data_IF_869205929051
#
_entry.id   IF_869205929051
#
_cell.length_a   1.000
_cell.length_b   1.000
_cell.length_c   1.000
_cell.angle_alpha   90.00
_cell.angle_beta   90.00
_cell.angle_gamma   90.00
#
_symmetry.space_group_name_H-M   'P 1'
#
loop_
_entity.id
_entity.type
_entity.pdbx_description
1 polymer ?
#
# COMPACT_ATOMS: atom_id res chain seq x y z
N UNK A 1 4.86 7.64 15.70
CA UNK A 1 5.47 9.02 15.60
C UNK A 1 4.24 9.58 15.61
N UNK A 2 2.93 9.49 15.10
CA UNK A 2 2.19 10.42 14.89
C UNK A 2 1.46 11.32 16.49
N UNK A 3 1.75 10.36 17.72
CA UNK A 3 1.62 10.60 19.06
C UNK A 3 2.35 11.51 19.38
N UNK A 4 3.82 11.50 19.27
CA UNK A 4 4.54 12.32 20.07
C UNK A 4 4.71 14.08 19.16
N UNK A 5 4.41 13.60 17.62
CA UNK A 5 4.96 14.89 16.78
C UNK A 5 3.30 15.84 16.87
N UNK A 6 2.58 15.67 17.43
CA UNK A 6 1.17 16.14 17.55
C UNK A 6 1.65 17.58 18.82
N UNK A 7 2.80 17.01 19.00
CA UNK A 7 2.85 18.06 20.63
C UNK A 7 2.11 18.08 21.78
N UNK A 8 0.82 17.08 21.85
CA UNK A 8 -0.05 17.00 23.01
C UNK A 8 -0.40 15.38 22.52
N UNK A 9 -1.11 14.81 23.68
CA UNK A 9 -1.63 14.04 24.51
C UNK A 9 -3.00 13.57 23.84
N UNK A 10 -3.52 12.26 23.23
CA UNK A 10 -4.58 11.92 22.59
C UNK A 10 -5.81 12.09 22.89
N UNK A 11 -5.57 12.27 24.77
CA UNK A 11 -6.42 12.26 25.59
C UNK A 11 -5.57 13.12 27.10
N UNK A 12 -6.89 14.40 27.06
CA UNK A 12 -6.03 14.84 28.22
C UNK A 12 -5.96 16.33 27.64
N UNK A 13 -5.06 17.08 28.31
CA UNK A 13 -4.40 18.69 28.23
C UNK A 13 -2.94 18.72 28.17
N UNK A 14 -2.69 17.42 28.08
CA UNK A 14 -0.81 17.33 28.51
C UNK A 14 -0.54 18.01 26.76
N UNK A 15 0.72 19.02 26.87
CA UNK A 15 1.69 19.67 25.64
C UNK A 15 2.73 19.51 25.82
N UNK A 16 3.56 19.68 24.73
CA UNK A 16 5.31 19.17 25.20
C UNK A 16 5.75 19.85 23.50
N UNK A 17 7.06 20.50 23.03
CA UNK A 17 7.96 21.10 22.03
C UNK A 17 8.28 19.62 21.46
N UNK A 18 7.91 19.40 20.48
CA UNK A 18 8.23 18.42 19.59
C UNK A 18 10.04 18.25 19.02
N UNK A 19 11.09 17.38 19.78
CA UNK A 19 12.14 17.54 19.58
C UNK A 19 12.39 16.39 17.55
N UNK A 20 12.79 17.19 16.93
CA UNK A 20 12.83 16.78 15.52
C UNK A 20 13.91 15.52 15.60
N UNK A 21 14.87 15.75 16.18
CA UNK A 21 15.73 14.68 16.16
C UNK A 21 15.61 13.10 16.77
N UNK A 22 14.01 13.43 18.00
CA UNK A 22 13.60 11.95 18.34
C UNK A 22 12.70 11.95 17.31
N UNK A 23 11.66 12.92 16.76
CA UNK A 23 11.01 12.35 15.54
C UNK A 23 11.45 11.75 14.46
N UNK A 24 12.67 11.91 14.06
CA UNK A 24 13.58 11.16 12.83
C UNK A 24 14.18 9.82 13.22
N UNK A 25 14.20 9.31 14.65
CA UNK A 25 14.97 8.21 15.09
C UNK A 25 13.35 7.40 15.62
N UNK A 26 12.32 8.23 15.63
CA UNK A 26 11.01 7.38 15.73
C UNK A 26 10.79 6.99 14.44
N UNK A 27 10.84 7.53 13.46
CA UNK A 27 10.68 7.19 12.10
C UNK A 27 11.62 5.97 11.56
N UNK A 28 12.81 6.15 12.05
CA UNK A 28 14.09 5.34 11.71
C UNK A 28 13.74 3.94 12.35
N UNK A 29 13.21 4.02 13.35
CA UNK A 29 12.91 2.83 14.24
C UNK A 29 11.63 1.94 14.00
N UNK A 30 10.59 2.82 13.49
CA UNK A 30 9.76 2.27 12.58
C UNK A 30 10.23 1.53 11.29
N UNK A 31 10.53 1.97 10.35
CA UNK A 31 11.22 1.43 9.09
C UNK A 31 12.07 -0.04 9.89
N UNK A 32 12.97 0.34 10.55
CA UNK A 32 14.08 -0.84 11.27
C UNK A 32 12.76 -1.88 11.73
N UNK A 33 11.99 -1.43 12.68
CA UNK A 33 10.82 -2.98 12.54
C UNK A 33 10.41 -3.47 11.60
N UNK A 34 10.29 -2.66 10.28
CA UNK A 34 9.93 -3.73 9.31
C UNK A 34 11.12 -4.25 8.17
N UNK A 35 12.25 -3.63 8.55
CA UNK A 35 13.09 -3.89 7.52
C UNK A 35 13.83 -5.48 8.46
N UNK A 36 13.49 -6.22 8.87
CA UNK A 36 14.21 -7.60 8.98
C UNK A 36 13.23 -8.29 7.71
N UNK A 37 12.77 -8.09 6.98
CA UNK A 37 12.33 -8.85 5.58
C UNK A 37 13.47 -9.04 4.38
N UNK A 38 13.70 -9.85 4.33
CA UNK A 38 14.24 -10.13 2.79
C UNK A 38 13.78 -9.90 1.63
N UNK A 39 14.50 -9.02 0.47
CA UNK A 39 13.66 -8.69 -0.74
C UNK A 39 13.17 -9.86 -1.54
N UNK A 40 12.33 -9.79 -1.80
CA UNK A 40 11.82 -11.29 -3.44
C UNK A 40 12.79 -10.91 -4.36
N UNK A 41 12.77 -9.72 -4.50
CA UNK A 41 13.40 -9.47 -5.73
C UNK A 41 12.96 -9.46 -7.34
N UNK A 42 11.30 -9.56 -6.66
CA UNK A 42 9.80 -9.26 -8.12
C UNK A 42 10.06 -7.54 -8.26
N UNK A 43 8.75 -7.46 -9.16
CA UNK A 43 9.17 -6.80 -9.69
C UNK A 43 7.22 -5.78 -9.41
N UNK A 44 7.00 -4.70 -8.15
CA UNK A 44 6.00 -4.89 -7.50
C UNK A 44 5.31 -3.51 -8.26
N UNK A 45 4.03 -3.49 -8.54
CA UNK A 45 3.25 -2.25 -8.92
C UNK A 45 2.64 -2.07 -7.44
N UNK A 46 2.81 -0.69 -6.61
CA UNK A 46 2.57 -0.70 -5.56
C UNK A 46 0.92 0.84 -5.85
N UNK A 47 0.12 0.16 -5.58
CA UNK A 47 -1.13 1.26 -5.45
C UNK A 47 -2.17 1.46 -4.72
N UNK A 48 -1.52 3.23 -4.77
CA UNK A 48 -2.52 3.63 -3.32
C UNK A 48 -4.06 4.63 -3.96
N UNK A 49 -4.76 3.80 -2.79
CA UNK A 49 -6.29 5.02 -2.68
C UNK A 49 -5.74 5.79 -1.98
N UNK A 50 -6.12 7.35 -2.45
CA UNK A 50 -5.95 8.05 -2.15
C UNK A 50 -7.11 9.31 -1.72
N UNK A 51 -8.16 8.42 -2.07
CA UNK A 51 -9.56 9.09 -2.22
C UNK A 51 -9.37 9.28 -0.91
N UNK A 52 -10.69 10.20 -0.08
CA UNK A 52 -11.02 10.82 1.12
C UNK A 52 -11.51 9.93 2.39
N UNK A 53 -11.59 8.52 1.97
CA UNK A 53 -11.79 7.94 3.00
C UNK A 53 -10.50 7.05 3.92
N UNK A 54 -9.44 7.31 2.77
CA UNK A 54 -8.21 7.01 3.44
C UNK A 54 -7.74 8.50 4.19
N UNK A 55 -8.40 9.14 4.65
CA UNK A 55 -8.37 10.01 5.61
C UNK A 55 -8.82 9.37 6.82
N UNK A 56 -9.79 8.34 6.91
CA UNK A 56 -9.93 7.44 7.84
C UNK A 56 -8.86 7.11 8.80
N UNK A 57 -9.40 7.53 10.47
CA UNK A 57 -8.49 6.79 11.21
C UNK A 57 -8.58 5.20 11.56
N UNK A 58 -7.03 4.59 11.62
CA UNK A 58 -7.47 2.96 11.84
C UNK A 58 -7.44 3.01 12.96
N UNK A 59 -8.77 1.86 13.42
CA UNK A 59 -9.23 2.13 14.40
C UNK A 59 -8.21 2.02 15.89
N UNK A 60 -8.38 2.25 16.83
CA UNK A 60 -7.70 2.69 18.26
C UNK A 60 -6.03 3.36 17.82
N UNK A 61 -5.96 3.94 16.82
CA UNK A 61 -4.72 4.68 16.66
C UNK A 61 -5.23 6.07 16.27
N UNK A 62 -3.84 6.87 15.74
CA UNK A 62 -3.81 7.99 15.10
C UNK A 62 -3.66 7.90 14.37
N UNK A 63 -3.38 6.81 13.37
CA UNK A 63 -2.65 7.23 12.06
C UNK A 63 -4.17 6.71 10.94
N UNK A 64 -3.95 7.70 10.29
CA UNK A 64 -4.82 7.51 8.82
C UNK A 64 -4.35 6.57 8.17
N UNK A 65 -5.52 5.48 7.61
CA UNK A 65 -5.38 4.70 6.31
C UNK A 65 -4.59 4.84 5.28
N UNK A 66 -4.18 6.28 5.00
CA UNK A 66 -3.35 6.82 4.02
C UNK A 66 -1.76 7.02 4.43
N UNK A 67 -1.79 7.53 6.07
CA UNK A 67 -0.44 7.49 6.41
C UNK A 67 0.09 5.70 6.70
N UNK A 68 -0.51 5.15 6.64
CA UNK A 68 -0.77 3.54 7.13
C UNK A 68 -0.07 3.32 5.81
N UNK A 69 -1.15 3.56 4.95
CA UNK A 69 -0.75 2.75 3.03
C UNK A 69 0.88 3.25 2.92
N UNK A 70 1.15 4.82 2.84
CA UNK A 70 2.36 5.44 2.20
C UNK A 70 3.74 4.57 3.60
N UNK A 71 3.06 4.38 4.48
CA UNK A 71 4.24 4.03 5.29
C UNK A 71 4.25 2.20 5.19
N UNK A 72 3.60 1.37 4.79
CA UNK A 72 3.81 -0.24 4.61
C UNK A 72 4.37 -0.15 2.85
N UNK A 73 3.96 1.05 2.05
CA UNK A 73 4.41 0.95 0.88
C UNK A 73 5.74 1.28 0.56
N UNK A 74 5.85 2.51 1.76
CA UNK A 74 7.78 2.97 1.97
C UNK A 74 8.43 1.65 2.39
N UNK A 75 8.07 0.67 3.27
CA UNK A 75 8.80 -0.60 3.49
C UNK A 75 8.81 -1.61 2.01
N UNK A 76 8.47 -1.56 1.17
CA UNK A 76 8.53 -2.48 0.04
C UNK A 76 9.56 -1.42 -1.02
N UNK A 77 8.96 -0.31 -1.04
CA UNK A 77 10.09 0.54 -2.30
C UNK A 77 11.34 0.96 -1.53
N UNK A 78 11.79 0.75 -0.19
CA UNK A 78 13.42 0.76 0.16
C UNK A 78 13.96 -0.02 0.24
N UNK A 79 13.11 -1.74 0.08
CA UNK A 79 13.74 -3.19 -0.16
C UNK A 79 13.88 -4.13 -1.34
N UNK A 80 12.63 -3.71 -2.16
CA UNK A 80 13.02 -4.29 -3.47
C UNK A 80 13.42 -3.40 -4.61
N UNK A 81 13.86 -3.79 -4.79
CA UNK A 81 15.13 -3.25 -6.10
C UNK A 81 14.00 -2.77 -7.44
N UNK A 82 12.92 -3.11 -7.50
CA UNK A 82 11.76 -2.53 -8.45
C UNK A 82 10.60 -2.42 -8.42
N UNK A 83 10.57 -1.29 -8.03
CA UNK A 83 8.87 -0.80 -7.56
C UNK A 83 8.74 0.17 -8.23
N UNK A 84 7.21 0.32 -8.76
CA UNK A 84 6.45 1.61 -9.36
C UNK A 84 5.45 1.81 -8.42
N UNK A 85 5.23 2.83 -7.96
CA UNK A 85 4.23 3.87 -7.46
C UNK A 85 3.14 4.21 -7.77
N UNK A 86 2.52 3.79 -7.77
CA UNK A 86 0.76 4.69 -8.45
C UNK A 86 -0.48 4.90 -7.47
N UNK A 87 -1.05 6.12 -7.81
CA UNK A 87 -2.31 6.06 -6.98
C UNK A 87 -3.71 6.20 -8.00
N UNK A 88 -4.84 5.97 -7.27
CA UNK A 88 -6.15 6.06 -7.69
C UNK A 88 -6.70 7.51 -7.89
N UNK A 89 -6.83 8.50 -8.92
CA UNK A 89 -7.10 9.78 -8.43
C UNK A 89 -7.83 9.82 -9.57
N UNK A 90 -8.28 11.14 -11.16
CA UNK A 90 -8.98 10.90 -11.51
C UNK A 90 -8.62 10.12 -12.48
N UNK A 91 -7.43 9.86 -12.95
CA UNK A 91 -6.89 9.03 -13.66
C UNK A 91 -5.57 7.51 -12.70
N UNK A 92 -5.52 6.77 -12.90
CA UNK A 92 -4.17 5.90 -12.96
C UNK A 92 -2.59 6.55 -12.97
N UNK A 93 -2.43 7.33 -12.31
CA UNK A 93 -1.52 8.02 -12.16
C UNK A 93 -0.11 7.84 -11.34
N UNK A 94 1.27 7.72 -12.10
CA UNK A 94 2.22 7.26 -11.89
C UNK A 94 3.12 8.43 -10.63
N UNK A 95 3.43 8.04 -9.45
CA UNK A 95 3.58 8.43 -8.15
C UNK A 95 5.38 8.44 -8.63
N UNK A 96 5.79 9.67 -8.14
CA UNK A 96 7.74 10.22 -8.73
C UNK A 96 8.35 9.37 -6.91
N UNK A 97 7.40 8.67 -6.60
CA UNK A 97 8.13 8.13 -4.62
C UNK A 97 9.45 7.41 -5.24
N UNK A 98 10.96 7.79 -4.68
CA UNK A 98 11.97 7.15 -4.79
C UNK A 98 12.18 6.34 -3.01
N UNK A 99 13.03 5.60 -3.34
CA UNK A 99 13.43 5.14 -1.90
C UNK A 99 14.11 6.21 -0.15
N UNK A 100 14.45 7.35 -1.23
CA UNK A 100 14.43 8.26 -0.77
C UNK A 100 13.83 9.60 0.51
N UNK A 101 12.91 9.24 -0.26
CA UNK A 101 11.54 9.90 0.50
C UNK A 101 11.67 9.21 1.48
N UNK A 102 11.07 10.32 2.61
CA UNK A 102 10.80 10.14 4.06
C UNK A 102 9.15 9.76 4.21
N UNK A 103 8.05 9.58 5.03
CA UNK A 103 6.59 9.20 5.19
C UNK A 103 5.79 10.39 4.92
N UNK A 104 6.63 11.66 5.28
CA UNK A 104 5.53 12.78 5.17
C UNK A 104 5.56 13.30 3.65
N UNK A 105 7.31 13.41 3.57
CA UNK A 105 6.85 13.99 1.50
C UNK A 105 6.22 12.77 0.86
N UNK A 106 6.07 11.74 1.02
CA UNK A 106 4.99 10.75 0.70
C UNK A 106 3.77 10.51 0.85
N UNK A 107 3.28 11.28 2.11
CA UNK A 107 1.52 11.44 2.70
C UNK A 107 1.10 13.04 1.91
N UNK A 108 2.42 13.85 2.31
CA UNK A 108 1.80 15.27 1.88
C UNK A 108 1.71 15.31 0.31
N UNK A 109 2.42 14.81 -0.53
CA UNK A 109 2.73 14.86 -1.87
C UNK A 109 1.39 14.06 -2.08
N UNK A 110 0.99 12.92 -1.49
CA UNK A 110 -0.57 11.93 -2.16
C UNK A 110 -2.08 12.84 -1.58
N UNK A 111 -1.66 13.62 -0.17
CA UNK A 111 -2.77 14.78 0.37
C UNK A 111 -3.23 15.80 -0.49
N UNK A 112 -2.16 16.10 -1.36
CA UNK A 112 -2.38 17.33 -2.02
C UNK A 112 -3.01 16.79 -3.86
N UNK A 113 -2.92 15.45 -3.83
CA UNK A 113 -3.47 14.86 -5.28
C UNK A 113 -5.02 15.05 -5.27
N UNK A 114 -5.80 15.43 -6.26
CA UNK A 114 -7.47 14.91 -6.63
C UNK A 114 -7.61 13.34 -5.96
N UNK A 115 -8.88 13.32 -5.90
CA UNK A 115 -9.32 12.17 -5.66
C UNK A 115 -10.17 11.63 -6.28
N UNK A 116 -9.98 10.31 -6.78
CA UNK A 116 -10.90 9.64 -7.46
C UNK A 116 -11.39 8.15 -6.82
N UNK A 117 -12.19 7.69 -7.47
CA UNK A 117 -12.39 6.13 -6.81
C UNK A 117 -11.42 5.03 -7.10
N UNK A 118 -11.42 4.22 -6.33
CA UNK A 118 -10.64 3.01 -5.90
C UNK A 118 -11.19 2.18 -6.82
N UNK A 119 -10.47 1.64 -8.34
CA UNK A 119 -10.84 0.48 -8.48
C UNK A 119 -9.75 -0.48 -9.10
N UNK A 120 -9.60 -1.38 -7.72
CA UNK A 120 -8.65 -2.78 -8.05
C UNK A 120 -8.37 -3.39 -8.99
N UNK A 121 -9.34 -3.29 -10.29
CA UNK A 121 -9.09 -4.22 -11.64
C UNK A 121 -8.09 -2.87 -12.05
N UNK A 122 -7.84 -2.04 -12.04
CA UNK A 122 -7.12 -0.56 -12.93
C UNK A 122 -5.64 -0.94 -12.89
N UNK A 123 -4.77 -1.56 -11.62
CA UNK A 123 -3.07 -2.05 -12.06
C UNK A 123 -3.00 -2.71 -12.81
N UNK A 124 -3.69 -3.68 -12.96
CA UNK A 124 -3.64 -4.87 -14.10
C UNK A 124 -3.80 -4.41 -15.41
N UNK A 125 -5.11 -3.80 -15.47
CA UNK A 125 -5.49 -3.30 -17.15
C UNK A 125 -4.52 -2.20 -17.29
N UNK A 126 -3.94 -1.20 -16.74
CA UNK A 126 -3.19 -0.27 -16.97
C UNK A 126 -1.74 -0.58 -17.36
N UNK A 127 -0.92 -1.62 -17.11
CA UNK A 127 -0.08 -2.17 -16.78
C UNK A 127 0.08 -2.85 -18.29
N UNK A 128 -1.21 -4.15 -18.58
CA UNK A 128 -1.67 -4.74 -20.30
C UNK A 128 -1.61 -3.38 -21.22
N UNK A 129 -2.13 -2.49 -20.94
CA UNK A 129 -2.41 -1.20 -21.56
C UNK A 129 -0.85 -0.69 -22.30
N UNK A 130 0.00 -0.60 -20.85
CA UNK A 130 1.49 0.02 -21.08
C UNK A 130 2.55 -1.14 -21.44
N UNK A 131 1.57 -2.12 -21.52
CA UNK A 131 2.70 -3.15 -21.59
C UNK A 131 3.90 -3.49 -20.51
N UNK A 132 3.53 -2.86 -19.80
CA UNK A 132 4.23 -2.94 -18.15
C UNK A 132 4.24 -4.32 -17.50
N UNK A 133 5.77 -4.65 -17.28
CA UNK A 133 5.87 -6.20 -16.84
C UNK A 133 5.77 -6.04 -14.76
N UNK A 134 4.84 -6.40 -14.27
CA UNK A 134 4.85 -6.66 -13.07
C UNK A 134 4.93 -8.22 -12.84
N UNK A 135 5.02 -7.90 -11.29
CA UNK A 135 4.96 -9.84 -10.61
C UNK A 135 4.41 -9.85 -9.51
N UNK A 136 4.40 -8.49 -8.95
CA UNK A 136 3.10 -8.33 -7.72
C UNK A 136 2.26 -7.07 -8.18
N UNK A 137 1.39 -6.97 -7.99
CA UNK A 137 0.43 -5.97 -7.71
C UNK A 137 -0.29 -6.07 -6.45
N UNK A 138 -0.03 -4.50 -5.57
CA UNK A 138 -0.32 -4.52 -4.23
C UNK A 138 -1.25 -3.30 -4.00
N UNK A 139 -2.29 -3.48 -3.45
CA UNK A 139 -3.33 -2.03 -3.93
C UNK A 139 -3.77 -1.95 -2.02
N UNK A 140 -3.49 -0.45 -1.57
CA UNK A 140 -3.54 -0.32 -0.45
C UNK A 140 -5.12 0.84 -0.58
N UNK A 141 -5.65 0.04 0.31
CA UNK A 141 -7.39 0.52 0.40
C UNK A 141 -7.86 0.77 1.86
N UNK A 142 -8.84 1.17 2.31
CA UNK A 142 -9.55 1.44 3.67
C UNK A 142 -10.73 0.55 3.67
N UNK A 143 -11.63 0.15 2.47
CA UNK A 143 -13.11 -0.60 2.69
C UNK A 143 -13.30 -0.32 0.96
N UNK A 144 -13.05 0.46 0.24
CA UNK A 144 -13.71 0.51 -1.00
C UNK A 144 -13.08 -1.14 -2.48
N UNK A 145 -14.07 -1.60 -2.51
CA UNK A 145 -13.54 -2.19 -3.65
C UNK A 145 -15.35 -2.76 -4.60
N UNK A 146 -15.61 -1.83 -5.24
CA UNK A 146 -15.93 -2.26 -6.87
C UNK A 146 -16.54 -0.81 -7.51
N UNK A 147 -15.88 -0.21 -7.98
CA UNK A 147 -16.54 1.15 -9.06
C UNK A 147 -16.44 0.67 -10.46
N UNK A 148 -15.57 -0.54 -10.54
CA UNK A 148 -14.96 -1.14 -11.85
C UNK A 148 -16.10 -1.30 -12.99
N UNK A 149 -15.77 -1.83 -13.77
CA UNK A 149 -16.22 -2.55 -15.39
C UNK A 149 -16.28 -4.18 -15.20
N UNK A 150 -14.47 -4.46 -14.77
CA UNK A 150 -14.18 -5.63 -14.76
C UNK A 150 -13.41 -5.57 -13.34
N UNK A 151 -13.62 -6.69 -12.87
CA UNK A 151 -13.07 -7.59 -11.80
C UNK A 151 -12.22 -7.82 -11.95
N UNK A 152 -11.09 -7.43 -10.41
CA UNK A 152 -10.18 -7.96 -10.31
C UNK A 152 -9.27 -9.11 -10.48
N UNK A 153 -9.93 -9.80 -10.16
CA UNK A 153 -9.62 -11.65 -10.72
C UNK A 153 -9.64 -11.73 -12.28
N UNK A 154 -10.49 -11.39 -12.90
CA UNK A 154 -10.65 -11.38 -14.36
C UNK A 154 -9.60 -10.43 -15.12
N UNK A 155 -9.32 -8.98 -14.53
CA UNK A 155 -7.99 -8.02 -15.26
C UNK A 155 -6.64 -9.06 -14.36
N UNK A 156 -6.39 -9.66 -13.58
CA UNK A 156 -5.29 -10.35 -13.34
C UNK A 156 -4.92 -11.24 -14.05
N UNK A 157 -6.11 -12.30 -14.44
CA UNK A 157 -6.31 -13.49 -15.45
C UNK A 157 -5.65 -12.74 -17.13
N UNK A 158 -6.75 -11.79 -17.16
CA UNK A 158 -6.26 -11.10 -18.26
C UNK A 158 -4.92 -10.55 -18.91
N UNK A 159 -3.97 -9.92 -17.77
CA UNK A 159 -2.64 -9.76 -17.36
C UNK A 159 -1.36 -10.85 -17.60
N UNK A 160 -2.05 -11.63 -16.26
CA UNK A 160 -1.03 -12.90 -16.91
C UNK A 160 -0.92 -14.03 -18.42
N UNK A 161 -1.86 -13.31 -18.95
CA UNK A 161 -2.09 -14.57 -20.45
C UNK A 161 -1.95 -13.58 -21.10
N UNK A 162 -2.04 -11.87 -21.35
CA UNK A 162 -1.36 -11.26 -22.57
C UNK A 162 -0.20 -10.79 -22.59
N UNK A 163 0.13 -10.73 -21.25
CA UNK A 163 2.24 -10.23 -21.09
C UNK A 163 3.13 -11.52 -20.41
N UNK A 164 1.88 -12.76 -20.66
CA UNK A 164 2.71 -14.27 -20.34
C UNK A 164 3.57 -14.42 -19.24
N UNK A 165 2.95 -13.41 -18.29
CA UNK A 165 3.18 -13.28 -16.49
C UNK A 165 2.34 -14.35 -16.15
N UNK A 166 2.39 -15.49 -16.23
CA UNK A 166 1.47 -16.76 -15.19
C UNK A 166 1.83 -16.58 -13.80
N UNK A 167 2.51 -16.63 -13.24
CA UNK A 167 2.63 -16.35 -11.91
C UNK A 167 2.60 -15.10 -11.50
N UNK A 168 1.85 -14.10 -11.90
CA UNK A 168 2.12 -12.91 -11.02
C UNK A 168 0.62 -12.59 -10.41
N UNK A 169 0.76 -11.86 -9.14
CA UNK A 169 0.43 -12.33 -8.18
C UNK A 169 -0.55 -10.90 -7.89
N UNK A 170 -1.74 -10.74 -6.84
CA UNK A 170 -2.64 -9.51 -6.67
C UNK A 170 -2.64 -9.99 -5.13
N UNK A 171 -2.55 -8.61 -4.46
CA UNK A 171 -2.66 -8.18 -2.87
C UNK A 171 -3.15 -7.45 -2.75
N UNK A 172 -4.32 -7.28 -1.86
CA UNK A 172 -5.17 -6.51 -1.57
C UNK A 172 -4.77 -5.99 0.16
N UNK A 173 -4.00 -4.63 0.56
CA UNK A 173 -4.31 -4.52 2.00
C UNK A 173 -5.11 -3.29 2.24
N UNK A 174 -6.19 -3.83 3.09
CA UNK A 174 -7.45 -3.29 3.58
C UNK A 174 -6.93 -2.73 5.03
N UNK A 175 -6.76 -1.42 4.83
CA UNK A 175 -6.61 -0.63 6.37
C UNK A 175 -7.48 -0.77 7.25
N UNK A 176 -8.74 -1.30 7.26
CA UNK A 176 -9.66 -1.49 8.02
C UNK A 176 -10.78 -2.74 8.20
N UNK A 177 -10.93 -3.34 9.14
CA UNK A 177 -11.50 -4.35 9.15
C UNK A 177 -12.87 -4.44 8.79
N UNK A 178 -13.15 -4.38 7.38
CA UNK A 178 -14.74 -5.26 7.15
C UNK A 178 -15.12 -6.54 6.48
N UNK A 179 -15.79 -7.36 6.26
CA UNK A 179 -15.96 -8.21 5.60
C UNK A 179 -16.02 -8.34 4.16
N UNK A 180 -14.94 -7.86 3.49
CA UNK A 180 -14.61 -7.60 2.11
C UNK A 180 -13.68 -8.99 1.37
N UNK A 181 -13.90 -9.27 0.19
CA UNK A 181 -12.92 -9.71 -0.59
C UNK A 181 -12.84 -9.92 -1.67
N UNK A 182 -12.10 -9.33 -1.81
CA UNK A 182 -11.35 -9.16 -3.35
C UNK A 182 -10.77 -10.07 -4.20
N UNK A 183 -9.64 -10.93 -3.28
CA UNK A 183 -8.87 -12.36 -3.63
C UNK A 183 -10.28 -13.36 -3.98
N UNK A 184 -10.28 -13.80 -5.51
CA UNK A 184 -10.87 -15.05 -5.62
C UNK A 184 -10.36 -16.16 -5.24
N UNK A 185 -11.17 -17.01 -3.88
CA UNK A 185 -10.57 -18.09 -2.88
C UNK A 185 -10.13 -19.07 -3.53
N UNK A 186 -9.88 -19.02 -5.02
CA UNK A 186 -9.64 -20.57 -6.07
C UNK A 186 -8.24 -20.04 -6.76
N UNK A 187 -8.14 -18.54 -6.84
CA UNK A 187 -6.94 -18.16 -7.18
C UNK A 187 -6.01 -18.24 -6.22
N UNK A 188 -4.63 -19.32 -6.13
CA UNK A 188 -3.76 -18.89 -5.45
C UNK A 188 -2.31 -18.21 -5.72
N UNK A 189 -2.53 -16.64 -6.53
CA UNK A 189 -2.39 -16.10 -7.20
C UNK A 189 -3.12 -14.73 -6.14
N UNK A 190 -3.86 -15.03 -5.46
CA UNK A 190 -4.83 -13.56 -5.10
C UNK A 190 -4.30 -13.86 -3.38
N UNK A 191 -3.99 -12.38 -2.44
CA UNK A 191 -3.95 -13.11 -1.03
C UNK A 191 -5.04 -11.44 -1.12
N UNK A 192 -6.19 -11.63 -0.01
CA UNK A 192 -6.30 -10.41 0.69
C UNK A 192 -6.05 -10.19 2.03
N UNK A 193 -5.31 -9.09 2.53
CA UNK A 193 -4.54 -8.37 3.85
C UNK A 193 -5.42 -7.65 4.48
N UNK A 194 -5.42 -7.44 6.01
CA UNK A 194 -6.25 -7.01 6.95
C UNK A 194 -5.77 -6.22 7.84
N UNK A 195 -5.52 -5.12 7.61
CA UNK A 195 -4.74 -4.20 8.30
C UNK A 195 -3.04 -3.47 8.36
N UNK A 196 -2.75 -3.51 9.71
CA UNK A 196 -1.26 -2.67 9.61
C UNK A 196 -0.35 -3.34 10.66
N UNK A 197 0.02 -4.26 10.75
CA UNK A 197 1.42 -4.81 11.36
C UNK A 197 2.28 -5.21 10.50
N UNK A 198 3.31 -5.14 11.69
CA UNK A 198 4.93 -5.89 10.63
C UNK A 198 5.36 -6.63 10.56
N UNK A 199 3.61 -7.54 10.90
CA UNK A 199 3.95 -8.84 10.25
C UNK A 199 3.43 -9.28 8.90
N UNK A 200 2.83 -8.24 7.98
CA UNK A 200 2.18 -8.25 6.79
C UNK A 200 3.51 -8.46 5.66
N UNK A 201 4.86 -7.80 6.15
CA UNK A 201 5.96 -7.78 5.03
C UNK A 201 6.56 -9.01 5.00
N UNK A 202 6.33 -9.80 5.86
CA UNK A 202 6.57 -11.59 6.18
C UNK A 202 5.68 -12.60 4.96
N UNK A 203 4.70 -11.79 5.86
CA UNK A 203 3.54 -12.86 4.49
C UNK A 203 3.63 -12.36 3.31
N UNK A 204 3.50 -11.22 3.16
CA UNK A 204 3.40 -10.92 1.68
C UNK A 204 4.56 -11.35 0.88
N UNK A 205 6.14 -11.66 1.29
CA UNK A 205 7.46 -12.11 0.76
C UNK A 205 7.14 -13.79 0.82
N UNK A 206 6.66 -14.07 1.74
CA UNK A 206 6.03 -15.86 1.87
C UNK A 206 5.00 -16.06 0.73
N UNK A 207 4.09 -15.24 0.77
CA UNK A 207 3.03 -15.33 -0.56
C UNK A 207 3.58 -15.32 -1.72
N UNK A 208 4.55 -14.09 -2.04
CA UNK A 208 5.24 -13.95 -3.25
C UNK A 208 5.83 -14.77 -3.75
N UNK A 209 6.70 -15.32 -2.68
CA UNK A 209 8.01 -16.51 -2.95
C UNK A 209 7.20 -18.26 -3.05
N UNK A 210 5.74 -17.89 -3.14
CA UNK A 210 5.14 -19.33 -3.17
C UNK A 210 5.14 -20.71 -1.86
N UNK A 211 5.25 -19.54 -0.65
CA UNK A 211 5.71 -20.32 0.24
C UNK A 211 4.59 -20.58 1.38
N UNK A 212 3.12 -20.56 0.87
CA UNK A 212 2.24 -20.16 1.29
C UNK A 212 0.96 -20.69 0.65
#
# INVERSE_FOLDING_TARGET
>A
MTTYRSGRGLKGKLEWKVNERINEALEKAFLLAFQNVEPTGKRYCLAFDVSGSMCATIMNTNLSCREASAALGMCFLKKEPKVECMAFCDHFTPLPFTSEWDLMKMVNYVSGMPFGSTDCSLPMVWATEKKKEFDVFMVFTDNETYAGKVKPYEALRQYRKKLNIPDAKLIVVGMTATNFTIADPSDPGMLDVVGFDSAVSELVRSFVLGQI
#
